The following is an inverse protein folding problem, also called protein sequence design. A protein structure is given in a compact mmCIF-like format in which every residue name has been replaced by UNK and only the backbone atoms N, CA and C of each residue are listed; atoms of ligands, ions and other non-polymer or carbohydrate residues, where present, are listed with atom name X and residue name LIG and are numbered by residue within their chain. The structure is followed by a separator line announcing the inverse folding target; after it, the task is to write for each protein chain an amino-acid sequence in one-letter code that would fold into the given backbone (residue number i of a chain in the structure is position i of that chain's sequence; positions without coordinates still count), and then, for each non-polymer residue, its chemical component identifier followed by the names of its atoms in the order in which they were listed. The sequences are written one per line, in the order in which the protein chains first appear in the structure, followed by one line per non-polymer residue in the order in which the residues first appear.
data_IF_824865908869
#
_entry.id   IF_824865908869
#
_cell.length_a   1.000
_cell.length_b   1.000
_cell.length_c   1.000
_cell.angle_alpha   90.00
_cell.angle_beta   90.00
_cell.angle_gamma   90.00
#
_symmetry.space_group_name_H-M   'P 1'
#
loop_
_entity.id
_entity.type
_entity.pdbx_description
1 polymer ?
#
# COMPACT_ATOMS: atom_id res chain seq x y z
N UNK A 1 -2.28 -4.10 9.12
CA UNK A 1 -0.92 -2.94 8.50
C UNK A 1 -1.24 -1.77 7.73
N UNK A 2 -1.65 -1.88 7.01
CA UNK A 2 -2.20 -0.86 5.81
C UNK A 2 -3.58 -0.11 6.15
N UNK A 3 -4.44 -0.66 6.81
CA UNK A 3 -5.68 0.06 7.60
C UNK A 3 -4.82 1.09 8.70
N UNK A 4 -3.95 1.04 9.04
CA UNK A 4 -3.44 1.39 10.32
C UNK A 4 -2.53 2.69 9.61
N UNK A 5 -1.80 2.42 8.27
CA UNK A 5 -1.47 3.59 6.73
C UNK A 5 -2.50 4.33 6.60
N UNK A 6 -3.41 3.87 6.22
CA UNK A 6 -4.57 4.82 5.63
C UNK A 6 -4.85 5.45 6.64
N UNK A 7 -5.56 5.12 7.98
CA UNK A 7 -5.69 6.08 9.30
C UNK A 7 -4.73 7.08 9.33
N UNK A 8 -3.20 7.17 9.35
CA UNK A 8 -2.70 7.63 9.90
C UNK A 8 -2.35 8.83 8.59
N UNK A 9 -2.41 8.93 7.04
CA UNK A 9 -2.93 9.52 6.19
C UNK A 9 -4.10 10.07 6.16
N UNK A 10 -4.89 9.66 6.73
CA UNK A 10 -6.32 10.10 6.87
C UNK A 10 -6.65 11.07 8.11
N UNK A 11 -5.43 11.25 9.08
CA UNK A 11 -5.53 11.90 10.08
C UNK A 11 -4.76 13.12 9.91
N UNK A 12 -3.72 13.06 9.20
CA UNK A 12 -2.87 14.09 8.93
C UNK A 12 -3.30 15.24 7.73
N UNK A 13 -4.28 14.40 6.66
CA UNK A 13 -5.41 15.71 6.21
C UNK A 13 -6.04 16.44 6.87
N UNK A 14 -6.56 16.43 8.50
CA UNK A 14 -6.97 17.02 9.12
C UNK A 14 -6.18 17.73 9.92
N UNK A 15 -5.37 17.07 10.71
CA UNK A 15 -4.36 17.78 11.85
C UNK A 15 -3.16 17.76 11.59
N UNK A 16 -2.45 18.85 11.90
CA UNK A 16 -0.79 19.14 11.47
C UNK A 16 0.14 18.24 12.62
N UNK A 17 0.98 17.93 12.24
CA UNK A 17 2.46 17.05 12.63
C UNK A 17 2.85 18.08 13.68
N UNK A 18 2.32 19.67 14.18
CA UNK A 18 3.01 19.91 14.79
C UNK A 18 2.20 19.88 15.85
N UNK A 19 1.10 19.88 15.76
CA UNK A 19 -0.22 19.82 17.03
C UNK A 19 0.22 18.16 17.79
N UNK A 20 -0.14 17.17 16.61
CA UNK A 20 0.09 15.96 17.08
C UNK A 20 0.96 15.06 16.42
N UNK A 21 2.17 14.73 17.56
CA UNK A 21 3.45 14.12 17.14
C UNK A 21 3.21 12.64 16.33
N UNK A 22 3.63 12.61 15.07
CA UNK A 22 4.14 11.34 14.22
C UNK A 22 4.33 10.11 15.07
N UNK A 23 4.70 10.33 16.07
CA UNK A 23 5.14 8.64 16.88
C UNK A 23 3.61 8.09 17.62
N UNK A 24 3.22 9.22 18.62
CA UNK A 24 2.03 8.71 18.66
C UNK A 24 0.64 8.51 18.06
N UNK A 25 0.56 9.17 16.91
CA UNK A 25 -0.44 9.23 16.03
C UNK A 25 -0.25 7.82 15.45
N UNK A 26 0.93 7.08 14.60
CA UNK A 26 1.33 6.11 14.29
C UNK A 26 0.83 4.84 15.44
N UNK A 27 1.30 4.92 16.47
CA UNK A 27 1.23 4.22 17.82
C UNK A 27 -0.48 3.61 17.76
N UNK A 28 -1.01 4.60 17.94
CA UNK A 28 -2.60 4.89 18.01
C UNK A 28 -3.07 4.03 16.41
N UNK A 29 -2.81 4.39 15.63
CA UNK A 29 -3.30 4.07 14.19
C UNK A 29 -3.18 2.41 14.41
N UNK A 30 -1.89 2.02 14.64
CA UNK A 30 -1.55 0.43 14.79
C UNK A 30 -2.40 -0.28 16.00
N UNK A 31 -2.49 0.30 16.95
CA UNK A 31 -3.64 -0.08 18.43
C UNK A 31 -4.93 -0.64 17.91
N UNK A 32 -5.60 0.76 17.10
CA UNK A 32 -6.90 1.05 16.94
C UNK A 32 -7.30 -0.25 15.87
N UNK A 33 -6.26 -0.47 15.05
CA UNK A 33 -6.28 -1.49 14.11
C UNK A 33 -6.62 -2.74 13.93
N UNK A 34 -4.95 -3.04 15.42
CA UNK A 34 -5.59 -4.12 15.95
C UNK A 34 -6.82 -4.44 16.70
N UNK A 35 -7.72 -4.09 17.03
CA UNK A 35 -9.09 -3.62 17.44
C UNK A 35 -10.00 -4.00 16.33
N UNK A 36 -9.90 -3.36 15.84
CA UNK A 36 -10.83 -3.46 14.19
C UNK A 36 -10.51 -4.61 13.14
N UNK A 37 -9.20 -5.18 13.30
CA UNK A 37 -8.97 -6.15 13.00
C UNK A 37 -9.23 -7.44 13.32
N UNK A 38 -9.87 -7.94 14.30
CA UNK A 38 -10.08 -8.87 15.57
C UNK A 38 -8.42 -9.20 15.92
N UNK A 39 -7.35 -8.72 15.69
CA UNK A 39 -6.25 -9.47 16.15
C UNK A 39 -5.85 -8.63 17.08
N UNK A 40 -6.47 -8.34 17.83
CA UNK A 40 -5.98 -7.27 19.11
C UNK A 40 -4.85 -8.06 19.80
N UNK A 41 -4.05 -6.94 20.01
CA UNK A 41 -2.57 -6.64 20.63
C UNK A 41 -3.15 -6.13 22.35
N UNK A 42 -2.35 -6.35 23.46
CA UNK A 42 -2.10 -5.48 24.88
C UNK A 42 -1.72 -4.23 24.49
N UNK A 43 -1.89 -2.63 25.09
CA UNK A 43 -1.56 -2.01 24.94
C UNK A 43 -0.03 -1.60 25.02
N UNK A 44 -0.12 -2.16 26.64
CA UNK A 44 0.96 -2.13 27.05
C UNK A 44 2.24 -3.22 25.63
N UNK A 45 2.22 -4.23 24.84
CA UNK A 45 3.17 -4.77 24.10
C UNK A 45 3.09 -3.95 22.87
N UNK A 46 2.54 -2.77 22.38
CA UNK A 46 2.48 -2.03 21.53
C UNK A 46 3.41 -0.90 22.13
N UNK A 47 3.22 -0.05 23.04
CA UNK A 47 4.24 0.81 23.77
C UNK A 47 5.42 0.14 23.88
N UNK A 48 5.48 -0.64 24.39
CA UNK A 48 6.89 -1.39 24.55
C UNK A 48 7.74 -1.51 23.35
N UNK A 49 7.31 -2.13 22.00
CA UNK A 49 7.49 -1.71 20.64
C UNK A 49 7.66 -0.56 20.37
N UNK A 50 6.64 0.98 20.72
CA UNK A 50 7.43 2.10 20.06
C UNK A 50 8.79 2.33 21.50
N UNK A 51 8.71 2.38 22.18
CA UNK A 51 9.59 2.82 23.29
C UNK A 51 10.75 2.17 22.68
N UNK A 52 10.96 0.85 21.77
CA UNK A 52 11.97 0.65 22.33
C UNK A 52 12.49 0.99 20.64
N UNK A 53 11.25 1.46 19.80
CA UNK A 53 11.79 1.95 18.04
C UNK A 53 12.29 3.40 17.91
N UNK A 54 11.90 3.67 19.53
CA UNK A 54 11.73 5.46 19.50
C UNK A 54 13.40 5.99 20.23
N UNK A 55 13.81 4.41 20.98
CA UNK A 55 14.74 4.77 21.90
C UNK A 55 16.10 3.74 21.34
N UNK A 56 15.92 3.52 20.08
CA UNK A 56 16.69 2.19 19.43
C UNK A 56 16.89 1.36 20.62
N UNK A 57 16.49 0.79 21.56
CA UNK A 57 17.13 -0.47 22.44
C UNK A 57 16.03 -1.33 22.15
N UNK A 58 17.07 -2.45 22.39
CA UNK A 58 15.93 -4.10 22.17
C UNK A 58 14.99 -4.20 23.38
N UNK A 59 13.54 -4.66 22.59
CA UNK A 59 12.19 -4.63 23.68
C UNK A 59 12.73 -5.44 24.50
N UNK A 60 13.61 -6.76 24.53
CA UNK A 60 13.95 -7.35 26.22
C UNK A 60 14.61 -6.98 26.73
N UNK A 61 15.30 -5.34 26.82
CA UNK A 61 15.78 -4.63 27.93
C UNK A 61 14.85 -3.81 28.45
N UNK A 62 13.54 -3.43 28.08
CA UNK A 62 12.92 -2.46 28.54
C UNK A 62 11.68 -3.19 29.74
N UNK A 63 11.69 -2.87 30.61
CA UNK A 63 10.79 -3.17 31.63
C UNK A 63 9.42 -3.01 31.36
N UNK A 64 8.87 -4.28 31.97
CA UNK A 64 6.85 -3.58 31.69
C UNK A 64 6.60 -2.69 32.17
N UNK A 65 7.33 -2.14 33.48
CA UNK A 65 6.90 -1.45 34.92
C UNK A 65 7.76 -0.13 34.38
N UNK A 66 8.48 0.28 33.76
CA UNK A 66 9.32 1.31 33.09
C UNK A 66 8.27 2.88 32.80
N UNK A 67 8.33 3.83 33.48
CA UNK A 67 7.74 4.77 33.78
C UNK A 67 7.68 5.06 31.46
N UNK A 68 8.78 4.82 31.04
CA UNK A 68 8.33 5.51 30.02
C UNK A 68 7.41 4.82 29.11
N UNK A 69 7.08 3.47 29.25
CA UNK A 69 6.03 2.69 28.50
C UNK A 69 4.85 2.78 29.42
N UNK A 70 4.23 3.20 30.48
CA UNK A 70 2.85 3.82 30.89
C UNK A 70 2.70 5.67 30.35
N UNK A 71 3.87 6.44 30.15
CA UNK A 71 3.88 7.68 29.50
C UNK A 71 3.43 7.35 28.29
N UNK A 72 4.07 6.34 27.37
CA UNK A 72 3.70 6.01 25.96
C UNK A 72 2.28 5.31 26.12
N UNK A 73 1.66 4.68 27.26
CA UNK A 73 0.60 3.64 26.81
C UNK A 73 -1.15 4.96 26.74
N UNK A 74 -0.01 6.16 28.00
CA UNK A 74 -1.30 7.13 28.31
C UNK A 74 -0.99 8.40 26.80
N UNK A 75 -0.39 8.54 26.26
CA UNK A 75 0.06 8.93 24.83
C UNK A 75 -1.07 8.41 23.84
N UNK A 76 -0.75 7.22 23.77
CA UNK A 76 -1.68 6.30 22.26
C UNK A 76 -3.03 6.53 22.82
N UNK A 77 -3.78 6.57 24.12
CA UNK A 77 -5.14 6.26 24.57
C UNK A 77 -5.55 7.59 24.25
N UNK A 78 -4.72 8.64 25.00
CA UNK A 78 -5.20 9.90 24.43
C UNK A 78 -5.45 10.74 22.94
N UNK A 79 -3.95 9.90 22.66
CA UNK A 79 -4.02 10.30 20.99
C UNK A 79 -5.39 9.58 20.20
N UNK A 80 -5.27 8.13 20.69
CA UNK A 80 -6.87 7.23 19.82
C UNK A 80 -7.72 8.09 20.11
N UNK A 81 -8.61 8.50 21.35
CA UNK A 81 -9.51 9.48 21.67
C UNK A 81 -9.84 10.63 20.23
N UNK A 82 -8.92 11.07 19.98
CA UNK A 82 -8.95 12.15 18.88
C UNK A 82 -8.59 11.38 17.60
N UNK A 83 -7.71 10.65 17.25
CA UNK A 83 -8.18 9.67 16.07
C UNK A 83 -9.36 9.28 15.77
N UNK A 84 -10.14 8.75 16.36
CA UNK A 84 -11.66 8.31 16.39
C UNK A 84 -12.27 9.48 15.82
N UNK A 85 -12.59 10.66 16.78
CA UNK A 85 -12.85 11.84 15.98
C UNK A 85 -12.69 11.90 14.82
N UNK A 86 -10.83 12.41 14.63
CA UNK A 86 -10.53 12.45 13.19
C UNK A 86 -10.81 11.89 11.82
N UNK A 87 -11.35 10.42 12.16
CA UNK A 87 -11.74 9.41 11.24
C UNK A 87 -13.04 9.59 11.02
N UNK A 88 -13.97 10.38 12.01
CA UNK A 88 -15.54 10.30 12.00
C UNK A 88 -15.80 8.77 12.40
N UNK A 89 -15.30 7.87 12.80
CA UNK A 89 -15.61 6.89 13.15
C UNK A 89 -15.53 5.67 11.75
N UNK A 90 -15.29 6.80 10.53
CA UNK A 90 -14.91 5.65 9.71
C UNK A 90 -13.95 4.97 9.38
N UNK A 91 -13.97 3.35 9.55
CA UNK A 91 -12.73 2.38 9.88
C UNK A 91 -12.52 1.78 8.74
N UNK A 92 -13.55 1.39 8.04
CA UNK A 92 -13.65 0.78 6.28
C UNK A 92 -13.01 1.32 6.04
N UNK A 93 -11.64 0.67 5.13
CA UNK A 93 -10.71 0.20 4.80
C UNK A 93 -10.52 -0.66 3.56
N UNK A 94 -10.72 -0.56 2.40
CA UNK A 94 -10.65 -1.76 1.40
C UNK A 94 -8.78 -1.40 1.24
N UNK A 95 -8.04 -2.83 0.81
CA UNK A 95 -6.81 -2.78 0.67
C UNK A 95 -6.28 -3.27 -0.54
N UNK A 96 -5.35 -2.88 -1.50
CA UNK A 96 -4.87 -3.28 -2.67
C UNK A 96 -4.55 -4.57 -2.78
N UNK A 97 -4.25 -4.94 -1.49
CA UNK A 97 -3.75 -6.65 -1.25
C UNK A 97 -5.09 -7.66 -0.92
N UNK A 98 -6.29 -7.11 -1.22
CA UNK A 98 -7.38 -7.98 -1.21
C UNK A 98 -7.39 -8.45 -3.21
N UNK A 99 -7.17 -7.07 -3.50
CA UNK A 99 -7.34 -6.77 -5.39
C UNK A 99 -6.67 -7.29 -5.81
N UNK A 100 -5.20 -7.85 -5.36
CA UNK A 100 -4.07 -8.11 -5.99
C UNK A 100 -4.02 -10.18 -5.76
N UNK A 101 -4.42 -10.22 -4.66
CA UNK A 101 -5.14 -12.14 -4.48
C UNK A 101 -6.07 -11.86 -5.28
N UNK A 102 -7.18 -11.39 -5.68
CA UNK A 102 -8.41 -11.81 -6.40
C UNK A 102 -7.58 -11.86 -8.17
N UNK A 103 -6.43 -10.75 -8.34
CA UNK A 103 -6.06 -10.36 -9.67
C UNK A 103 -5.16 -11.93 -10.12
N UNK A 104 -4.66 -12.46 -8.97
CA UNK A 104 -3.27 -13.16 -8.92
C UNK A 104 -3.80 -14.46 -9.36
N UNK A 105 -5.24 -15.06 -8.79
CA UNK A 105 -6.41 -15.69 -8.73
C UNK A 105 -6.86 -15.88 -10.12
N UNK A 106 -7.13 -14.83 -10.87
CA UNK A 106 -7.73 -14.31 -12.48
C UNK A 106 -6.87 -14.53 -13.26
N UNK A 107 -5.41 -13.94 -13.01
CA UNK A 107 -4.26 -13.69 -14.09
C UNK A 107 -2.93 -14.49 -13.18
N UNK A 108 -2.77 -15.70 -13.29
CA UNK A 108 -1.46 -16.19 -12.45
C UNK A 108 -0.42 -16.36 -13.61
N UNK A 109 0.79 -16.09 -12.71
CA UNK A 109 2.01 -15.40 -13.50
C UNK A 109 2.72 -16.12 -12.76
N UNK A 110 4.31 -15.66 -12.92
CA UNK A 110 5.35 -16.51 -12.23
C UNK A 110 5.31 -16.10 -10.65
N UNK A 111 5.60 -16.57 -10.04
CA UNK A 111 5.39 -16.50 -8.52
C UNK A 111 6.39 -15.00 -7.90
N UNK A 112 7.57 -14.75 -8.76
CA UNK A 112 9.02 -13.81 -8.41
C UNK A 112 7.64 -12.05 -8.81
N UNK A 113 7.07 -12.48 -9.55
CA UNK A 113 6.14 -11.27 -10.20
C UNK A 113 5.36 -10.65 -8.98
N UNK A 114 4.33 -11.98 -8.67
CA UNK A 114 3.31 -11.50 -7.94
C UNK A 114 3.66 -11.77 -6.25
N UNK A 115 5.15 -11.72 -5.70
CA UNK A 115 5.98 -11.80 -4.59
C UNK A 115 6.60 -10.04 -4.99
N UNK A 116 6.92 -9.74 -5.58
CA UNK A 116 7.50 -8.41 -6.19
C UNK A 116 5.92 -7.23 -6.26
N UNK A 117 5.06 -7.14 -6.59
CA UNK A 117 3.67 -6.83 -6.60
C UNK A 117 3.36 -7.02 -5.17
N UNK A 118 3.23 -7.79 -4.66
CA UNK A 118 2.73 -7.65 -3.10
C UNK A 118 4.03 -6.59 -2.38
N UNK A 119 4.84 -7.01 -2.75
CA UNK A 119 6.42 -5.74 -1.92
C UNK A 119 5.91 -4.44 -2.42
N UNK A 120 5.79 -4.13 -3.74
CA UNK A 120 5.31 -2.57 -3.97
C UNK A 120 4.35 -2.21 -3.43
N UNK A 121 3.17 -3.30 -3.02
CA UNK A 121 1.66 -2.90 -2.60
C UNK A 121 2.34 -2.67 -1.30
N UNK A 122 2.72 -3.05 -0.44
CA UNK A 122 3.67 -2.59 0.72
C UNK A 122 4.39 -1.54 0.89
N UNK A 123 4.93 -1.66 0.46
CA UNK A 123 5.61 0.31 0.01
C UNK A 123 4.85 1.53 -0.37
N UNK A 124 3.53 0.80 -1.02
CA UNK A 124 2.76 2.44 -0.94
C UNK A 124 2.33 2.88 0.60
N UNK A 125 2.51 1.74 0.99
CA UNK A 125 1.72 2.43 2.74
C UNK A 125 2.45 3.63 3.15
N UNK A 126 3.91 3.83 2.23
CA UNK A 126 4.59 5.37 2.72
C UNK A 126 4.33 5.89 2.12
N UNK A 127 3.18 6.18 1.30
CA UNK A 127 3.01 7.20 0.67
C UNK A 127 0.80 7.75 0.68
N UNK A 128 0.70 9.09 0.08
CA UNK A 128 -0.50 8.93 0.44
C UNK A 128 -1.58 8.44 -0.80
N UNK A 129 -1.35 7.50 -1.14
CA UNK A 129 -1.69 6.77 -2.56
C UNK A 129 -2.95 6.21 -2.14
N UNK A 130 -3.21 5.93 -1.13
CA UNK A 130 -4.49 5.36 -0.25
C UNK A 130 -5.51 6.35 -0.33
N UNK A 131 -5.55 7.73 -0.28
CA UNK A 131 -6.32 8.80 -0.12
C UNK A 131 -6.47 9.49 -1.77
N UNK A 132 -5.49 8.79 -2.67
CA UNK A 132 -5.83 9.59 -3.49
C UNK A 132 -6.52 8.64 -4.76
N UNK A 133 -6.09 7.16 -4.64
CA UNK A 133 -6.92 6.41 -5.60
C UNK A 133 -7.79 5.19 -4.78
N UNK A 134 -8.37 4.75 -5.72
CA UNK A 134 -9.03 3.48 -5.09
C UNK A 134 -7.90 2.01 -5.25
N UNK A 135 -8.12 1.31 -4.52
CA UNK A 135 -7.15 0.08 -3.95
C UNK A 135 -7.27 -0.77 -5.00
N UNK A 136 -8.24 -1.09 -6.32
CA UNK A 136 -8.38 -1.90 -7.33
C UNK A 136 -6.98 -1.14 -8.25
N UNK A 137 -6.75 0.36 -8.56
CA UNK A 137 -5.81 1.20 -9.42
C UNK A 137 -4.67 0.67 -8.73
N UNK A 138 -4.38 1.07 -7.81
CA UNK A 138 -2.95 0.57 -6.83
C UNK A 138 -2.68 -0.67 -6.67
N UNK A 139 -3.52 -1.60 -6.59
CA UNK A 139 -3.03 -3.19 -6.92
C UNK A 139 -2.53 -3.30 -8.63
N UNK A 140 -3.34 -3.23 -9.50
CA UNK A 140 -3.26 -2.99 -11.14
C UNK A 140 -1.67 -2.16 -11.27
N UNK A 141 -1.35 -0.94 -10.61
CA UNK A 141 -0.44 -0.07 -10.86
C UNK A 141 1.48 -1.03 -10.26
N UNK A 142 0.73 -1.62 -9.22
CA UNK A 142 2.08 -2.55 -8.63
C UNK A 142 2.49 -3.78 -9.36
N UNK A 143 1.42 -4.35 -9.88
CA UNK A 143 1.15 -5.85 -11.00
C UNK A 143 2.00 -5.42 -11.82
N UNK A 144 2.21 -4.05 -12.85
CA UNK A 144 2.13 -3.87 -13.79
C UNK A 144 4.04 -3.14 -13.65
N UNK A 145 4.14 -2.61 -12.60
CA UNK A 145 5.54 -2.37 -12.54
C UNK A 145 6.19 -3.46 -12.26
N UNK A 146 5.76 -4.67 -11.09
CA UNK A 146 6.64 -5.67 -10.67
C UNK A 146 6.85 -6.54 -12.01
N UNK A 147 5.63 -6.74 -12.63
CA UNK A 147 5.83 -7.38 -14.27
C UNK A 147 7.43 -6.83 -14.94
N UNK A 148 7.35 -5.27 -15.27
CA UNK A 148 7.83 -4.67 -16.22
C UNK A 148 9.44 -4.47 -15.15
N UNK A 149 9.53 -4.83 -13.91
CA UNK A 149 10.85 -4.46 -13.17
C UNK A 149 11.61 -6.12 -13.60
N UNK A 150 10.52 -6.98 -13.46
CA UNK A 150 11.46 -8.29 -13.58
C UNK A 150 11.68 -8.72 -15.10
N UNK A 151 11.04 -7.77 -15.97
CA UNK A 151 11.99 -8.28 -17.55
C UNK A 151 12.84 -6.98 -17.72
N UNK A 152 13.37 -6.48 -16.70
CA UNK A 152 14.61 -5.60 -17.13
C UNK A 152 14.60 -4.26 -17.91
N UNK A 153 15.85 -4.07 -18.27
CA UNK A 153 15.91 -2.19 -18.75
C UNK A 153 15.26 -2.19 -20.36
N UNK A 154 15.12 -3.60 -21.45
CA UNK A 154 14.29 -4.06 -22.25
C UNK A 154 12.96 -3.88 -22.38
N UNK A 155 12.64 -4.01 -21.21
CA UNK A 155 10.61 -3.88 -21.05
C UNK A 155 10.33 -2.54 -22.00
N UNK A 156 9.20 -2.97 -22.67
CA UNK A 156 8.30 -1.72 -23.11
C UNK A 156 7.65 -0.77 -22.12
N UNK A 157 7.13 0.56 -22.67
CA UNK A 157 7.46 1.86 -21.78
C UNK A 157 5.71 1.09 -20.96
N UNK A 158 5.64 2.32 -19.69
CA UNK A 158 4.35 1.90 -18.76
C UNK A 158 3.35 2.21 -19.30
N UNK A 159 3.70 3.45 -20.30
CA UNK A 159 2.19 3.88 -21.55
C UNK A 159 2.23 2.82 -22.47
N UNK A 160 2.93 2.01 -22.91
CA UNK A 160 2.45 0.77 -24.19
C UNK A 160 2.02 -0.64 -23.27
N UNK A 161 2.33 -0.67 -21.75
CA UNK A 161 1.40 -1.56 -20.89
C UNK A 161 -0.04 -1.09 -20.96
N UNK A 162 -0.31 0.32 -20.94
CA UNK A 162 -0.78 0.94 -20.13
C UNK A 162 -2.02 1.17 -21.13
N UNK A 163 -1.83 1.28 -22.33
CA UNK A 163 -2.62 1.91 -23.44
C UNK A 163 -4.02 0.70 -23.79
N UNK A 164 -5.06 1.50 -23.90
CA UNK A 164 -6.09 0.86 -24.32
C UNK A 164 -6.13 0.00 -25.85
N UNK A 165 -6.95 -1.26 -25.76
CA UNK A 165 -6.35 -2.16 -27.22
C UNK A 165 -7.38 -0.59 -28.55
N UNK A 166 -6.50 -0.69 -29.17
CA UNK A 166 -7.01 -0.31 -30.81
C UNK A 166 -8.06 -1.16 -31.13
N UNK A 167 -9.18 -0.33 -31.60
CA UNK A 167 -10.07 -0.78 -31.86
C UNK A 167 -9.77 -2.02 -33.55
N UNK A 168 -10.18 -3.09 -33.09
CA UNK A 168 -9.50 -4.19 -34.15
C UNK A 168 -9.13 -3.68 -35.59
N UNK A 169 -7.76 -3.62 -36.08
CA UNK A 169 -7.17 -3.68 -37.46
C UNK A 169 -6.88 -4.93 -37.78
N UNK A 170 -7.73 -5.33 -38.12
CA UNK A 170 -8.09 -6.76 -39.22
C UNK A 170 -6.71 -6.82 -40.54
N UNK A 171 -5.46 -6.96 -39.27
CA UNK A 171 -4.36 -7.36 -40.99
C UNK A 171 -3.54 -8.91 -40.35
N UNK A 172 -3.27 -9.21 -40.92
CA UNK A 172 -2.30 -10.68 -40.82
C UNK A 172 -0.77 -10.19 -40.71
N UNK A 173 -0.10 -10.18 -39.44
CA UNK A 173 1.42 -9.86 -39.38
C UNK A 173 2.00 -11.07 -38.98
N UNK A 174 3.09 -11.29 -39.65
CA UNK A 174 3.54 -13.01 -39.03
C UNK A 174 3.64 -12.81 -37.80
N UNK A 175 4.44 -14.18 -37.21
CA UNK A 175 4.45 -14.12 -35.51
C UNK A 175 6.29 -13.60 -35.10
N UNK A 176 6.02 -12.89 -34.83
CA UNK A 176 6.76 -11.84 -34.08
C UNK A 176 7.14 -12.48 -32.96
N UNK A 177 8.30 -13.35 -32.59
CA UNK A 177 8.26 -14.27 -31.22
C UNK A 177 9.06 -12.87 -29.87
N UNK A 178 8.14 -12.35 -29.50
CA UNK A 178 8.31 -11.53 -28.59
C UNK A 178 7.27 -11.27 -27.51
N UNK A 179 5.92 -11.86 -27.79
CA UNK A 179 4.64 -11.12 -27.28
C UNK A 179 4.06 -12.03 -26.55
N UNK A 180 4.73 -12.86 -25.40
CA UNK A 180 3.77 -13.36 -24.34
C UNK A 180 4.08 -12.99 -23.12
N UNK A 181 5.16 -12.10 -23.10
CA UNK A 181 6.06 -11.35 -21.79
C UNK A 181 4.64 -9.94 -21.34
N UNK A 182 4.70 -8.98 -22.12
CA UNK A 182 3.98 -7.95 -22.35
C UNK A 182 2.44 -8.30 -22.22
N UNK A 183 1.96 -9.56 -22.02
CA UNK A 183 0.26 -10.02 -22.53
C UNK A 183 -0.57 -9.89 -20.79
N UNK A 184 0.78 -10.00 -19.19
CA UNK A 184 -0.27 -10.25 -18.42
C UNK A 184 -0.60 -8.86 -17.66
N UNK A 185 0.59 -7.62 -17.88
CA UNK A 185 0.34 -6.39 -17.44
C UNK A 185 -1.29 -5.77 -18.08
N UNK A 186 -1.44 -6.34 -19.50
CA UNK A 186 -2.30 -5.69 -20.40
C UNK A 186 -3.68 -7.03 -19.82
N UNK A 187 -3.72 -8.36 -19.25
CA UNK A 187 -4.99 -9.17 -18.90
C UNK A 187 -5.22 -8.64 -17.70
N UNK A 188 -4.39 -8.11 -16.69
CA UNK A 188 -4.66 -7.33 -15.36
C UNK A 188 -5.22 -5.87 -15.72
N UNK A 189 -5.21 -5.33 -16.69
CA UNK A 189 -6.08 -3.85 -17.20
C UNK A 189 -7.63 -4.10 -17.75
N UNK A 190 -7.59 -5.32 -18.35
CA UNK A 190 -8.65 -6.08 -18.60
C UNK A 190 -9.50 -6.65 -18.04
N UNK A 191 -9.10 -7.34 -16.70
CA UNK A 191 -9.57 -7.72 -15.61
C UNK A 191 -10.23 -6.74 -14.68
N UNK A 192 -9.65 -5.48 -14.55
CA UNK A 192 -10.42 -4.38 -13.71
C UNK A 192 -11.63 -3.74 -14.71
N UNK A 193 -11.16 -3.75 -15.98
CA UNK A 193 -11.81 -2.76 -16.72
C UNK A 193 -12.21 -1.66 -16.67
N UNK A 194 -10.64 -0.94 -16.44
CA UNK A 194 -10.14 0.44 -16.46
C UNK A 194 -10.90 1.31 -17.57
N UNK A 195 -11.70 2.85 -17.12
CA UNK A 195 -11.79 3.46 -18.35
C UNK A 195 -10.16 4.23 -18.37
N UNK A 196 -10.35 5.25 -19.47
CA UNK A 196 -8.85 5.95 -20.27
C UNK A 196 -8.81 6.74 -18.90
N UNK A 197 -9.55 7.17 -18.18
CA UNK A 197 -8.73 8.13 -16.67
C UNK A 197 -8.55 7.46 -15.95
N UNK A 198 -8.91 6.33 -15.76
CA UNK A 198 -8.17 5.18 -14.71
C UNK A 198 -6.88 4.49 -14.99
N UNK A 199 -7.25 4.31 -16.17
CA UNK A 199 -5.56 3.53 -16.78
C UNK A 199 -4.55 5.12 -16.60
N UNK A 200 -4.52 6.45 -17.07
CA UNK A 200 -3.66 7.73 -16.71
C UNK A 200 -3.61 7.34 -15.34
N UNK A 201 -4.62 7.16 -14.29
CA UNK A 201 -4.08 6.81 -12.59
C UNK A 201 -3.45 5.93 -12.79
N UNK A 202 -2.97 4.75 -12.62
CA UNK A 202 -2.56 3.31 -12.84
C UNK A 202 -0.66 4.28 -13.67
N UNK A 203 -0.73 4.68 -14.61
CA UNK A 203 0.14 4.84 -15.17
C UNK A 203 1.26 6.18 -14.18
N UNK A 204 0.62 6.96 -13.61
CA UNK A 204 1.37 8.22 -12.50
C UNK A 204 1.52 7.47 -11.67
N UNK A 205 0.54 6.57 -11.10
CA UNK A 205 0.60 5.77 -9.75
C UNK A 205 2.26 5.13 -9.91
N UNK A 206 2.09 4.00 -10.73
CA UNK A 206 3.67 3.52 -11.37
C UNK A 206 4.77 4.25 -11.29
N UNK A 207 4.83 5.87 -12.01
CA UNK A 207 6.06 6.80 -11.73
C UNK A 207 6.12 6.84 -10.46
N UNK A 208 5.86 7.13 -9.65
CA UNK A 208 5.62 7.73 -8.23
C UNK A 208 6.30 6.63 -7.28
N UNK A 209 5.52 5.62 -7.48
CA UNK A 209 6.14 3.99 -6.78
C UNK A 209 7.60 3.99 -7.12
N UNK A 210 8.11 3.81 -8.83
CA UNK A 210 9.22 3.58 -9.15
C UNK A 210 9.99 4.81 -8.51
N UNK A 211 9.85 6.04 -8.27
CA UNK A 211 10.67 6.98 -8.06
C UNK A 211 11.41 6.32 -6.47
N UNK A 212 10.38 6.53 -5.56
CA UNK A 212 10.47 5.73 -4.29
C UNK A 212 11.66 4.49 -4.40
N UNK A 213 11.19 3.80 -4.57
CA UNK A 213 11.71 2.67 -4.83
C UNK A 213 13.35 2.54 -5.75
N UNK A 214 13.58 3.83 -6.02
CA UNK A 214 14.65 3.84 -7.03
C UNK A 214 15.75 5.09 -5.65
N UNK A 215 15.16 5.25 -4.75
CA UNK A 215 15.91 5.99 -3.70
C UNK A 215 16.21 5.53 -2.04
#
# INVERSE_FOLDING_TARGET
MYTAAAWFHRFYMRYSMEDYHRQDVAASCIFLATKTEECGRKLRDVAKVVCSKVSHIDIAKIADDSKEVEECQTSILLTEEVLLEGLCFDFVVDSPQGDLVDLFEACPNRPEIEECAWSIANDSFRTPLCLLYPPKIIAAACYVLAERAMEGPHSSSLDARIASPAPSASLPTPPSQNSQESGASRRAIEYFGFNEMELLSVAGQALLLRQWNSC
#
